data_IF_570307908365
#
_entry.id   IF_570307908365
#
_cell.length_a   1.000
_cell.length_b   1.000
_cell.length_c   1.000
_cell.angle_alpha   90.00
_cell.angle_beta   90.00
_cell.angle_gamma   90.00
#
_symmetry.space_group_name_H-M   'P 1'
#
loop_
_entity.id
_entity.type
_entity.pdbx_description
1 polymer ?
#
# COMPACT_ATOMS: atom_id res chain seq x y z
N UNK A 1 -3.65 -6.94 2.14
CA UNK A 1 -2.44 -6.87 2.07
C UNK A 1 -2.34 -5.03 1.46
N UNK A 2 -3.32 -4.47 0.57
CA UNK A 2 -3.74 -3.72 0.06
C UNK A 2 -3.93 -2.67 1.80
N UNK A 3 -4.78 -3.39 1.44
CA UNK A 3 -5.63 -2.72 3.34
C UNK A 3 -4.87 -2.38 4.64
N UNK A 4 -3.82 -2.87 4.77
CA UNK A 4 -2.82 -2.84 5.58
C UNK A 4 -1.93 -1.61 5.21
N UNK A 5 -1.13 -2.18 4.24
CA UNK A 5 -0.46 -0.95 3.43
C UNK A 5 -1.31 0.47 3.82
N UNK A 6 -2.18 0.29 3.14
CA UNK A 6 -3.48 1.58 3.05
C UNK A 6 -3.80 2.41 4.36
N UNK A 7 -3.79 1.82 5.39
CA UNK A 7 -4.29 1.88 6.45
C UNK A 7 -3.02 2.38 7.13
N UNK A 8 -1.88 2.26 6.86
CA UNK A 8 -0.11 2.46 7.85
C UNK A 8 -0.33 3.89 7.13
N UNK A 9 -0.59 4.60 5.54
CA UNK A 9 0.08 5.13 5.51
C UNK A 9 -1.14 6.24 5.68
N UNK A 10 -2.65 6.16 5.77
CA UNK A 10 -3.56 6.80 6.63
C UNK A 10 -3.86 7.17 7.65
N UNK A 11 -2.94 6.23 8.60
CA UNK A 11 -2.95 6.62 9.81
C UNK A 11 -1.75 7.26 9.87
N UNK A 12 -0.50 8.03 9.47
CA UNK A 12 0.73 8.25 10.43
C UNK A 12 0.66 9.50 11.16
N UNK A 13 -0.70 10.51 10.72
CA UNK A 13 -0.27 11.29 11.91
C UNK A 13 -0.65 11.26 13.35
N UNK A 14 -2.08 10.15 13.17
CA UNK A 14 -2.08 9.39 14.39
C UNK A 14 -1.12 8.41 15.01
N UNK A 15 -0.19 7.67 14.40
CA UNK A 15 0.56 6.83 14.63
C UNK A 15 1.64 7.71 15.71
N UNK A 16 2.24 9.03 14.18
CA UNK A 16 3.02 10.00 15.17
C UNK A 16 2.54 10.76 16.69
N UNK A 17 1.41 10.98 16.71
CA UNK A 17 0.67 11.31 18.13
C UNK A 17 1.13 10.53 19.05
N UNK A 18 0.47 8.96 18.65
CA UNK A 18 1.25 8.00 19.72
C UNK A 18 2.20 7.97 20.37
N UNK A 19 3.27 8.41 19.19
CA UNK A 19 4.38 7.92 19.68
C UNK A 19 5.28 9.18 20.46
N UNK A 20 4.73 10.50 20.24
CA UNK A 20 4.57 11.72 21.32
C UNK A 20 4.22 11.63 22.34
N UNK A 21 2.69 11.42 22.77
CA UNK A 21 1.79 11.58 23.60
C UNK A 21 1.66 10.56 24.54
N UNK A 22 2.06 8.90 23.79
CA UNK A 22 1.71 7.48 24.40
C UNK A 22 3.12 6.52 24.52
N UNK A 23 4.40 7.59 24.41
CA UNK A 23 5.52 6.38 23.76
C UNK A 23 5.51 4.61 24.42
N UNK A 24 4.90 4.60 25.56
CA UNK A 24 5.01 3.33 25.99
C UNK A 24 3.98 2.16 25.14
N UNK A 25 2.90 3.14 24.72
CA UNK A 25 1.84 1.98 24.03
C UNK A 25 2.19 1.19 22.92
N UNK A 26 3.77 1.80 22.28
CA UNK A 26 4.47 1.02 21.26
C UNK A 26 5.79 0.53 21.55
N UNK A 27 5.88 -0.54 22.31
CA UNK A 27 7.05 -1.02 22.96
C UNK A 27 8.25 -1.39 22.16
N UNK A 28 7.41 -1.72 21.12
CA UNK A 28 8.85 -2.10 20.18
C UNK A 28 9.64 -1.45 19.29
N UNK A 29 11.25 -1.25 19.71
CA UNK A 29 11.83 -0.46 19.11
C UNK A 29 12.21 -0.20 17.76
N UNK A 30 12.14 -1.17 17.14
CA UNK A 30 12.21 -1.09 15.23
C UNK A 30 11.07 -0.58 15.33
N UNK A 31 9.83 -0.87 15.19
CA UNK A 31 8.41 0.01 14.88
C UNK A 31 8.49 1.40 15.07
N UNK A 32 8.80 1.84 16.26
CA UNK A 32 9.06 3.04 16.96
C UNK A 32 9.97 3.68 15.83
N UNK A 33 11.35 3.19 15.28
CA UNK A 33 12.28 3.35 14.09
C UNK A 33 11.48 4.05 13.15
N UNK A 34 11.04 2.99 12.02
CA UNK A 34 10.22 2.92 11.33
C UNK A 34 9.09 3.71 11.06
N UNK A 35 8.64 4.14 12.16
CA UNK A 35 6.97 4.97 12.10
C UNK A 35 7.90 6.64 12.86
N UNK A 36 9.29 7.16 12.74
CA UNK A 36 9.72 8.48 12.50
C UNK A 36 10.09 8.71 11.17
N UNK A 37 10.27 7.37 10.58
CA UNK A 37 11.02 7.59 9.15
C UNK A 37 10.18 7.89 8.39
N UNK A 38 10.47 9.56 7.63
CA UNK A 38 9.77 9.49 6.45
C UNK A 38 10.00 8.82 4.90
N UNK A 39 10.92 8.51 5.15
CA UNK A 39 11.59 7.25 4.16
C UNK A 39 10.60 6.27 3.70
N UNK A 40 10.09 5.72 4.75
CA UNK A 40 9.34 4.93 5.79
C UNK A 40 7.97 4.87 4.91
N UNK A 41 7.37 5.83 5.16
CA UNK A 41 6.00 6.83 4.74
C UNK A 41 5.88 6.61 3.37
N UNK A 42 7.11 7.31 2.64
CA UNK A 42 6.84 7.38 1.60
C UNK A 42 6.95 6.13 0.30
N UNK A 43 7.82 4.97 0.97
CA UNK A 43 8.09 3.29 0.26
C UNK A 43 6.61 3.25 0.62
N UNK A 44 5.64 2.90 2.01
CA UNK A 44 4.35 2.35 1.94
C UNK A 44 3.32 3.36 0.89
N UNK A 45 4.04 4.37 0.84
CA UNK A 45 2.64 5.06 -0.14
C UNK A 45 2.95 4.59 -1.69
N UNK A 46 4.52 4.14 -2.07
CA UNK A 46 4.49 3.65 -3.16
C UNK A 46 4.26 2.19 -3.33
N UNK A 47 4.64 1.45 -2.48
CA UNK A 47 3.47 0.23 -2.13
C UNK A 47 2.14 0.56 -2.28
N UNK A 48 1.38 0.77 -1.32
CA UNK A 48 -0.19 1.08 -1.74
C UNK A 48 -0.28 1.28 -2.84
N UNK A 49 -0.07 2.43 -3.68
CA UNK A 49 -0.13 2.50 -5.41
C UNK A 49 -0.43 1.45 -6.00
N UNK A 50 0.70 0.42 -5.98
CA UNK A 50 0.92 -0.99 -6.68
C UNK A 50 -0.02 -1.95 -6.41
N UNK A 51 -0.28 -2.37 -5.16
CA UNK A 51 -1.38 -2.92 -4.06
C UNK A 51 -2.67 -2.83 -4.61
N UNK A 52 -3.06 -1.63 -4.58
CA UNK A 52 -4.26 -1.14 -4.95
C UNK A 52 -4.56 -1.65 -6.54
N UNK A 53 -3.63 -1.39 -7.39
CA UNK A 53 -4.13 -1.89 -8.63
C UNK A 53 -4.19 -3.47 -8.84
N UNK A 54 -3.05 -4.01 -7.98
CA UNK A 54 -3.11 -5.82 -8.11
C UNK A 54 -4.60 -6.38 -7.85
N UNK A 55 -5.20 -5.32 -6.61
CA UNK A 55 -6.35 -5.85 -6.00
C UNK A 55 -7.87 -5.31 -6.94
N UNK A 56 -7.48 -3.97 -7.68
CA UNK A 56 -8.66 -3.99 -8.51
C UNK A 56 -8.35 -4.98 -9.46
N UNK A 57 -7.50 -5.14 -10.33
CA UNK A 57 -7.06 -6.30 -11.25
C UNK A 57 -7.66 -7.67 -10.89
N UNK A 58 -7.55 -8.10 -9.64
CA UNK A 58 -7.97 -9.42 -9.23
C UNK A 58 -9.51 -8.94 -9.13
N UNK A 59 -9.89 -8.13 -8.38
CA UNK A 59 -11.84 -7.61 -8.47
C UNK A 59 -12.41 -8.16 -9.66
N UNK A 60 -11.25 -7.81 -11.01
CA UNK A 60 -11.92 -7.45 -12.10
C UNK A 60 -12.13 -8.83 -12.86
N UNK A 61 -11.08 -9.54 -12.62
CA UNK A 61 -10.87 -10.91 -12.92
C UNK A 61 -11.98 -11.82 -12.38
N UNK A 62 -11.92 -11.51 -11.37
CA UNK A 62 -13.25 -12.35 -10.06
C UNK A 62 -14.12 -11.81 -10.60
N UNK A 63 -14.78 -10.77 -11.58
CA UNK A 63 -16.25 -10.27 -11.45
C UNK A 63 -16.75 -11.67 -12.63
N UNK A 64 -18.06 -12.09 -12.48
CA UNK A 64 -18.88 -12.71 -13.33
C UNK A 64 -19.24 -12.18 -14.91
N UNK A 65 -19.09 -10.80 -14.71
CA UNK A 65 -19.38 -10.31 -16.26
C UNK A 65 -17.98 -9.86 -16.76
N UNK A 66 -16.79 -10.84 -16.27
CA UNK A 66 -15.90 -10.89 -16.96
C UNK A 66 -15.14 -11.12 -18.44
N UNK A 67 -15.02 -11.04 -19.32
CA UNK A 67 -14.32 -11.74 -20.51
C UNK A 67 -12.77 -11.66 -20.57
N UNK A 68 -12.55 -12.78 -21.24
CA UNK A 68 -11.25 -12.68 -21.47
C UNK A 68 -10.06 -11.41 -21.76
N UNK A 69 -11.01 -10.84 -22.95
CA UNK A 69 -10.18 -9.63 -23.41
C UNK A 69 -9.71 -8.72 -21.96
N UNK A 70 -11.05 -8.59 -21.25
CA UNK A 70 -10.90 -7.57 -20.30
C UNK A 70 -9.61 -8.01 -19.02
N UNK A 71 -9.18 -9.10 -19.26
CA UNK A 71 -8.63 -10.07 -18.29
C UNK A 71 -7.39 -9.41 -18.96
N UNK A 72 -7.14 -9.69 -20.20
CA UNK A 72 -6.20 -9.16 -20.75
C UNK A 72 -5.48 -7.69 -20.90
N UNK A 73 -6.79 -6.78 -21.01
CA UNK A 73 -6.24 -5.15 -20.59
C UNK A 73 -5.80 -5.36 -19.66
N UNK A 74 -6.58 -5.71 -18.68
CA UNK A 74 -5.59 -5.18 -16.77
C UNK A 74 -4.69 -5.68 -16.82
N UNK A 75 -3.85 -7.20 -17.16
CA UNK A 75 -2.69 -7.73 -16.84
C UNK A 75 -1.34 -6.52 -18.08
N UNK A 76 -1.80 -5.76 -18.95
CA UNK A 76 -1.30 -4.85 -19.82
C UNK A 76 -0.95 -3.44 -18.68
N UNK A 77 -2.22 -3.22 -18.42
CA UNK A 77 -2.32 -2.03 -17.48
C UNK A 77 -1.54 -2.20 -15.85
N UNK A 78 -1.09 -3.26 -15.88
CA UNK A 78 -0.50 -3.98 -14.92
C UNK A 78 0.82 -3.36 -14.92
N UNK A 79 0.96 -4.41 -15.98
CA UNK A 79 2.84 -4.52 -16.03
C UNK A 79 3.32 -2.78 -16.76
N UNK A 80 2.44 -2.26 -16.96
CA UNK A 80 3.19 -0.45 -17.86
C UNK A 80 3.44 -0.30 -16.44
N UNK A 81 1.91 -0.19 -15.47
CA UNK A 81 2.11 1.02 -13.64
C UNK A 81 3.10 0.19 -12.82
N UNK A 82 3.72 -1.37 -13.13
CA UNK A 82 4.96 -1.64 -12.72
C UNK A 82 6.18 -1.28 -13.63
N UNK A 83 6.41 -1.35 -14.49
CA UNK A 83 7.39 -0.44 -15.74
C UNK A 83 7.35 0.82 -15.23
N UNK A 84 6.52 1.71 -14.54
CA UNK A 84 6.71 2.95 -14.23
C UNK A 84 6.99 3.41 -12.58
N UNK A 85 7.06 2.57 -12.03
CA UNK A 85 7.63 2.13 -10.24
C UNK A 85 9.36 2.71 -10.75
N UNK A 86 9.53 4.05 -9.98
CA UNK A 86 10.80 4.06 -9.68
C UNK A 86 11.96 3.04 -9.35
N UNK A 87 13.25 3.27 -9.77
CA UNK A 87 13.90 2.09 -9.68
C UNK A 87 14.69 2.67 -8.15
#
# INVERSE_FOLDING_TARGET
>A
MYEAASSVSHLRIALEHVLINNPDEITNKIVKHYLRNSDFFANVNKLTKVLKLIKTTITLLESASTNLADCFIQLILLANIIKKLPS
#
